data_IF_020408246836
#
_entry.id   IF_020408246836
#
_cell.length_a   1.000
_cell.length_b   1.000
_cell.length_c   1.000
_cell.angle_alpha   90.00
_cell.angle_beta   90.00
_cell.angle_gamma   90.00
#
_symmetry.space_group_name_H-M   'P 1'
#
loop_
_entity.id
_entity.type
_entity.pdbx_description
1 polymer ?
#
# COMPACT_ATOMS: atom_id res chain seq x y z
N UNK A 1 17.50 1.03 26.96
CA UNK A 1 18.45 0.12 25.56
C UNK A 1 18.29 1.20 24.48
N UNK A 2 18.85 2.16 24.46
CA UNK A 2 18.99 2.60 23.07
C UNK A 2 19.49 1.88 21.65
N UNK A 3 18.06 1.46 21.32
CA UNK A 3 18.48 0.29 19.76
C UNK A 3 18.57 1.23 19.05
N UNK A 4 20.37 1.30 18.57
CA UNK A 4 21.18 2.02 17.46
C UNK A 4 20.69 0.98 16.19
N UNK A 5 19.44 1.58 15.53
CA UNK A 5 19.38 1.05 14.26
C UNK A 5 20.73 1.06 13.01
N UNK A 6 21.55 0.42 12.79
CA UNK A 6 22.61 0.72 12.31
C UNK A 6 21.82 0.38 10.88
N UNK A 7 21.32 1.19 10.09
CA UNK A 7 20.96 1.43 8.78
C UNK A 7 22.53 1.44 7.41
N UNK A 8 22.80 0.51 7.25
CA UNK A 8 24.34 0.09 6.58
C UNK A 8 23.48 1.05 4.95
N UNK A 9 24.82 2.03 4.76
CA UNK A 9 24.29 2.62 3.67
C UNK A 9 25.43 1.81 2.64
N UNK A 10 25.12 1.90 1.25
CA UNK A 10 25.87 1.61 0.10
C UNK A 10 25.53 2.82 -0.90
N UNK A 11 26.69 3.34 -1.85
CA UNK A 11 26.46 4.02 -2.85
C UNK A 11 26.37 2.90 -4.17
N UNK A 12 25.82 3.61 -5.02
CA UNK A 12 24.96 2.96 -6.38
C UNK A 12 25.43 4.06 -7.22
N UNK A 13 26.00 3.60 -8.43
CA UNK A 13 26.43 4.67 -9.55
C UNK A 13 24.89 4.35 -10.61
N UNK A 14 24.24 5.42 -10.73
CA UNK A 14 23.00 5.36 -12.19
C UNK A 14 23.24 6.30 -13.03
N UNK A 15 22.31 6.14 -13.97
CA UNK A 15 22.36 7.46 -15.33
C UNK A 15 21.59 8.55 -14.71
N UNK A 16 22.14 9.69 -14.95
CA UNK A 16 21.63 10.80 -14.98
C UNK A 16 19.89 10.98 -15.11
N UNK A 17 19.41 10.13 -16.17
CA UNK A 17 17.97 9.86 -16.30
C UNK A 17 17.42 9.12 -15.08
N UNK A 18 18.44 8.16 -14.86
CA UNK A 18 17.10 7.44 -13.60
C UNK A 18 17.55 7.89 -12.23
N UNK A 19 18.20 8.90 -12.25
CA UNK A 19 18.25 10.04 -10.66
C UNK A 19 17.43 10.71 -11.22
N UNK A 20 17.09 11.60 -12.61
CA UNK A 20 16.06 12.53 -12.36
C UNK A 20 14.73 12.29 -12.24
N UNK A 21 14.49 10.46 -12.68
CA UNK A 21 13.71 9.74 -12.82
C UNK A 21 12.65 9.36 -11.39
N UNK A 22 14.16 9.42 -9.97
CA UNK A 22 13.73 9.78 -9.43
C UNK A 22 13.32 10.64 -8.45
N UNK A 23 14.25 11.54 -8.90
CA UNK A 23 13.73 13.16 -8.20
C UNK A 23 12.30 13.33 -8.44
N UNK A 24 11.67 12.95 -9.81
CA UNK A 24 10.29 13.71 -10.04
C UNK A 24 9.55 12.83 -8.93
N UNK A 25 9.84 11.73 -8.25
CA UNK A 25 9.06 10.63 -7.86
C UNK A 25 8.81 11.35 -6.44
N UNK A 26 10.05 11.96 -6.04
CA UNK A 26 10.23 12.94 -4.01
C UNK A 26 8.72 13.24 -3.91
N UNK A 27 8.45 13.20 -2.98
CA UNK A 27 7.29 13.93 -2.22
C UNK A 27 7.49 14.84 -1.14
N UNK A 28 7.90 16.25 -0.80
CA UNK A 28 8.23 17.02 0.07
C UNK A 28 9.76 16.58 0.45
N UNK A 29 9.55 16.12 2.41
CA UNK A 29 10.79 15.82 2.76
C UNK A 29 11.14 14.63 2.47
N UNK A 30 10.97 13.38 2.11
CA UNK A 30 10.82 11.90 1.83
C UNK A 30 12.99 11.98 1.11
N UNK A 31 13.33 10.84 1.72
CA UNK A 31 15.32 10.48 0.99
C UNK A 31 14.54 9.60 0.00
N UNK A 32 15.24 9.75 -0.78
CA UNK A 32 15.29 8.82 -1.88
C UNK A 32 15.51 7.25 -1.76
N UNK A 33 16.25 7.21 -0.29
CA UNK A 33 15.98 5.03 0.13
C UNK A 33 14.38 5.36 0.41
N UNK A 34 13.58 5.84 0.68
CA UNK A 34 12.19 5.75 0.91
C UNK A 34 11.73 6.04 -0.44
N UNK A 35 11.63 6.72 -1.53
CA UNK A 35 11.32 6.31 -2.74
C UNK A 35 12.32 4.94 -3.46
N UNK A 36 13.32 4.74 -3.07
CA UNK A 36 13.43 2.89 -3.74
C UNK A 36 12.87 2.07 -3.09
N UNK A 37 12.75 2.09 -1.60
CA UNK A 37 12.45 1.26 -1.01
C UNK A 37 10.48 0.99 -1.09
N UNK A 38 10.24 2.40 -1.46
CA UNK A 38 8.64 2.13 -2.31
C UNK A 38 8.58 1.84 -3.47
N UNK A 39 9.35 1.72 -3.95
CA UNK A 39 9.23 0.75 -5.59
C UNK A 39 9.65 -0.50 -5.50
N UNK A 40 10.81 -0.79 -4.55
CA UNK A 40 11.19 -1.91 -4.66
C UNK A 40 9.78 -3.02 -3.51
N UNK A 41 9.49 -2.71 -3.15
CA UNK A 41 8.37 -3.13 -2.00
C UNK A 41 7.64 -3.74 -2.90
N UNK A 42 7.19 -3.34 -4.45
CA UNK A 42 6.40 -3.38 -5.13
C UNK A 42 4.91 -3.02 -5.02
N UNK A 43 3.56 -3.35 -5.85
CA UNK A 43 2.36 -3.54 -4.83
C UNK A 43 2.89 -4.81 -4.31
N UNK A 44 2.61 -4.73 -2.75
CA UNK A 44 2.53 -6.04 -2.25
C UNK A 44 1.24 -6.87 -2.94
N UNK A 45 1.57 -7.92 -3.24
CA UNK A 45 -0.20 -8.22 -3.63
C UNK A 45 -0.88 -8.33 -2.37
N UNK A 46 -0.71 -8.06 -1.51
CA UNK A 46 -1.75 -7.60 -0.35
C UNK A 46 -3.41 -7.04 -0.86
N UNK A 47 -3.99 -7.89 -1.95
CA UNK A 47 -5.37 -6.95 -2.02
C UNK A 47 -6.11 -6.69 -0.36
N UNK A 48 -7.46 -6.18 -1.28
CA UNK A 48 -8.02 -5.57 0.12
C UNK A 48 -8.61 -6.74 0.70
N UNK A 49 -8.46 -7.75 0.26
CA UNK A 49 -9.15 -9.22 0.73
C UNK A 49 -8.03 -9.66 1.97
N UNK A 50 -6.73 -9.63 1.33
CA UNK A 50 -5.57 -10.11 2.53
C UNK A 50 -5.50 -9.14 3.42
N UNK A 51 -5.14 -7.57 3.31
CA UNK A 51 -5.34 -6.81 4.30
C UNK A 51 -6.72 -7.21 5.40
N UNK A 52 -8.45 -7.14 4.96
CA UNK A 52 -9.35 -7.68 5.66
C UNK A 52 -9.07 -8.91 6.79
N UNK A 53 -8.51 -9.76 5.97
CA UNK A 53 -8.38 -11.18 6.77
C UNK A 53 -6.92 -10.49 8.03
N UNK A 54 -5.91 -9.72 7.61
CA UNK A 54 -5.18 -9.55 8.89
C UNK A 54 -5.72 -8.98 9.68
N UNK A 55 -6.89 -8.23 9.73
CA UNK A 55 -7.53 -7.01 10.81
C UNK A 55 -7.51 -8.62 12.05
N UNK A 56 -7.73 -8.11 13.30
CA UNK A 56 -8.45 -8.74 14.90
C UNK A 56 -9.77 -8.50 14.10
N UNK A 57 -10.37 -9.37 15.62
CA UNK A 57 -11.48 -9.77 15.25
C UNK A 57 -12.55 -8.61 16.18
N UNK A 58 -13.04 -7.80 15.08
CA UNK A 58 -14.59 -6.58 15.31
C UNK A 58 -15.22 -6.61 15.28
N UNK A 59 -16.28 -6.80 15.96
CA UNK A 59 -17.44 -6.85 15.90
C UNK A 59 -18.54 -6.00 14.76
N UNK A 60 -18.14 -4.40 15.36
CA UNK A 60 -18.38 -3.15 14.69
C UNK A 60 -18.77 -3.51 13.14
N UNK A 61 -17.28 -3.82 12.68
CA UNK A 61 -16.36 -3.96 11.26
C UNK A 61 -17.41 -4.94 10.81
N UNK A 62 -17.56 -6.19 11.65
CA UNK A 62 -18.40 -7.43 11.28
C UNK A 62 -19.76 -6.87 10.63
N UNK A 63 -20.59 -6.36 11.73
CA UNK A 63 -21.82 -5.48 11.32
C UNK A 63 -21.95 -4.68 10.36
N UNK A 64 -20.97 -3.42 10.52
CA UNK A 64 -20.87 -2.76 8.62
C UNK A 64 -21.23 -3.26 7.71
N UNK A 65 -20.41 -4.59 7.72
CA UNK A 65 -19.73 -5.26 6.26
C UNK A 65 -20.76 -6.22 6.42
N UNK A 66 -21.90 -6.88 7.06
CA UNK A 66 -22.97 -7.46 6.94
C UNK A 66 -24.34 -6.68 6.39
N UNK A 67 -24.33 -5.39 7.31
CA UNK A 67 -25.63 -4.33 6.53
C UNK A 67 -25.25 -3.67 5.01
N UNK A 68 -23.93 -3.52 4.69
CA UNK A 68 -23.20 -3.45 3.41
C UNK A 68 -23.72 -4.47 2.49
N UNK A 69 -23.34 -5.82 2.81
CA UNK A 69 -23.75 -6.72 1.90
C UNK A 69 -25.35 -7.47 1.73
N UNK A 70 -25.95 -6.69 3.07
CA UNK A 70 -27.22 -6.89 2.95
C UNK A 70 -28.17 -5.97 1.90
N UNK A 71 -27.37 -5.14 2.38
CA UNK A 71 -27.94 -3.77 0.74
C UNK A 71 -27.66 -3.66 -0.31
N UNK A 72 -26.38 -4.61 -0.63
CA UNK A 72 -26.15 -4.57 -1.80
C UNK A 72 -27.01 -5.65 -2.70
N UNK A 73 -27.58 -6.76 -1.81
CA UNK A 73 -28.62 -8.05 -2.51
C UNK A 73 -29.63 -7.19 -2.62
N UNK A 74 -29.94 -6.23 -1.81
CA UNK A 74 -31.40 -5.58 -1.88
C UNK A 74 -31.14 -4.98 -3.41
N UNK A 75 -30.26 -3.98 -3.40
CA UNK A 75 -30.12 -3.39 -4.90
C UNK A 75 -29.87 -4.37 -5.59
N UNK A 76 -30.72 -4.70 -6.66
CA UNK A 76 -30.57 -5.95 -7.61
C UNK A 76 -29.58 -4.95 -8.91
N UNK A 77 -28.47 -4.99 -8.83
CA UNK A 77 -27.26 -4.09 -9.27
C UNK A 77 -28.23 -5.02 -11.14
N UNK A 78 -28.23 -4.51 -12.00
CA UNK A 78 -28.34 -4.59 -12.97
C UNK A 78 -27.20 -4.83 -13.65
N UNK A 79 -26.66 -6.00 -13.75
CA UNK A 79 -25.12 -6.45 -14.52
C UNK A 79 -25.71 -5.35 -16.13
N UNK A 80 -25.06 -4.73 -16.08
CA UNK A 80 -24.61 -4.18 -17.77
C UNK A 80 -23.99 -5.18 -18.05
N UNK A 81 -24.82 -5.98 -19.23
CA UNK A 81 -24.52 -6.50 -20.25
C UNK A 81 -23.15 -5.55 -20.94
N UNK A 82 -21.83 -6.13 -20.33
CA UNK A 82 -20.35 -5.86 -21.31
C UNK A 82 -20.35 -7.26 -22.27
#
# INVERSE_FOLDING_TARGET
>A
MCMHIFMGHKTITISDEAYKALSRLKRGKESFTDVILKLARGRVECTLLDYVRSLEQDEEFAEIMEDMVRERRRIRLRTPRV
#
